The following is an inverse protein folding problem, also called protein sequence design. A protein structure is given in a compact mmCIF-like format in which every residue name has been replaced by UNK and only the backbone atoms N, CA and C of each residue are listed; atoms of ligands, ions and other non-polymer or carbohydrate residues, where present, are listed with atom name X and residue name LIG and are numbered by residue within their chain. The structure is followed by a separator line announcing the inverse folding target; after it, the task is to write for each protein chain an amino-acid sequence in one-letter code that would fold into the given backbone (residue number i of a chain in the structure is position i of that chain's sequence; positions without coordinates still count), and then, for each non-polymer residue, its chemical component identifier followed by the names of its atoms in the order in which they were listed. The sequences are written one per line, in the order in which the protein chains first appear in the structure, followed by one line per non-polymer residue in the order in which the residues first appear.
data_IF_595786465314
#
_entry.id   IF_595786465314
#
_cell.length_a   1.000
_cell.length_b   1.000
_cell.length_c   1.000
_cell.angle_alpha   90.00
_cell.angle_beta   90.00
_cell.angle_gamma   90.00
#
_symmetry.space_group_name_H-M   'P 1'
#
loop_
_entity.id
_entity.type
_entity.pdbx_description
1 polymer ?
#
# COMPACT_ATOMS: atom_id res chain seq x y z
N UNK A 1 -5.30 10.00 0.44
CA UNK A 1 -6.07 9.45 0.43
C UNK A 1 -5.81 8.55 -0.86
N UNK A 2 -6.64 7.61 -1.06
CA UNK A 2 -6.96 6.81 -2.59
C UNK A 2 -7.78 7.48 -3.48
N UNK A 3 -7.25 7.18 -4.86
CA UNK A 3 -7.61 7.47 -5.96
C UNK A 3 -9.18 8.09 -6.22
N UNK A 4 -10.18 6.95 -5.98
CA UNK A 4 -11.35 6.64 -6.01
C UNK A 4 -12.16 8.24 -4.90
N UNK A 5 -11.31 8.15 -3.77
CA UNK A 5 -11.76 9.29 -3.39
C UNK A 5 -11.57 11.19 -3.37
N UNK A 6 -10.42 10.76 -4.42
CA UNK A 6 -9.85 12.88 -4.78
C UNK A 6 -10.34 13.12 -6.75
N UNK A 7 -10.12 11.94 -7.09
CA UNK A 7 -10.95 12.04 -8.44
C UNK A 7 -12.56 12.23 -8.72
N UNK A 8 -12.99 11.43 -8.02
CA UNK A 8 -14.84 11.77 -7.88
C UNK A 8 -15.04 11.07 -9.25
N UNK A 9 -14.27 9.86 -9.43
CA UNK A 9 -14.57 9.07 -11.02
C UNK A 9 -15.85 8.57 -10.73
N UNK A 10 -16.94 9.07 -11.50
CA UNK A 10 -18.22 8.85 -11.69
C UNK A 10 -18.08 7.55 -11.91
N UNK A 11 -18.24 6.81 -11.08
CA UNK A 11 -19.01 5.11 -11.60
C UNK A 11 -20.28 5.29 -10.64
N UNK A 12 -21.80 5.65 -10.96
CA UNK A 12 -22.99 5.80 -10.58
C UNK A 12 -23.06 4.49 -9.83
N UNK A 13 -22.85 4.73 -8.30
CA UNK A 13 -23.16 3.77 -7.62
C UNK A 13 -22.01 2.62 -7.07
N UNK A 14 -20.64 3.02 -7.36
CA UNK A 14 -20.00 2.52 -6.88
C UNK A 14 -19.89 2.67 -5.05
N UNK A 15 -20.18 1.80 -4.21
CA UNK A 15 -19.81 1.98 -2.82
C UNK A 15 -18.96 2.04 -2.40
N UNK A 16 -18.51 3.39 -2.36
CA UNK A 16 -17.05 3.30 -1.21
C UNK A 16 -17.20 2.14 0.05
N UNK A 17 -15.64 1.82 -0.12
CA UNK A 17 -15.37 0.40 1.30
C UNK A 17 -14.25 1.25 1.69
N UNK A 18 -14.54 1.74 3.67
CA UNK A 18 -13.52 1.90 4.24
C UNK A 18 -12.64 0.88 4.38
N UNK A 19 -12.92 -0.32 4.54
CA UNK A 19 -12.29 -1.85 4.36
C UNK A 19 -10.99 -0.97 2.79
N UNK A 20 -11.41 -0.87 1.74
CA UNK A 20 -10.65 -0.90 1.14
C UNK A 20 -9.35 0.30 1.19
N UNK A 21 -10.17 1.47 1.57
CA UNK A 21 -9.47 2.75 2.08
C UNK A 21 -8.10 2.62 3.14
N UNK A 22 -8.63 1.33 4.24
CA UNK A 22 -7.46 1.42 5.27
C UNK A 22 -6.59 0.81 4.59
N UNK A 23 -6.43 -0.38 3.52
CA UNK A 23 -5.72 -1.21 2.97
C UNK A 23 -4.91 -0.05 2.15
N UNK A 24 -4.94 0.66 1.94
CA UNK A 24 -4.50 1.42 1.06
C UNK A 24 -3.75 2.59 2.28
N UNK A 25 -4.26 3.05 2.69
CA UNK A 25 -3.68 3.89 3.72
C UNK A 25 -2.51 3.52 4.91
N UNK A 26 -2.72 2.19 5.19
CA UNK A 26 -1.89 1.00 5.55
C UNK A 26 -0.26 0.94 4.52
N UNK A 27 -0.77 0.42 3.26
CA UNK A 27 -0.33 0.24 2.84
C UNK A 27 0.95 1.57 2.12
N UNK A 28 0.54 2.59 2.01
CA UNK A 28 0.55 4.10 1.82
C UNK A 28 2.23 4.18 3.16
N UNK A 29 1.63 3.76 4.30
CA UNK A 29 2.26 4.40 5.62
C UNK A 29 3.27 3.43 5.49
N UNK A 30 2.94 2.43 5.16
CA UNK A 30 4.36 0.78 5.25
C UNK A 30 5.71 1.69 4.41
N UNK A 31 5.05 1.84 3.39
CA UNK A 31 5.74 2.01 1.86
C UNK A 31 6.72 3.62 2.13
N UNK A 32 5.75 4.29 2.77
CA UNK A 32 6.90 6.03 3.50
C UNK A 32 7.71 5.17 4.44
N UNK A 33 6.95 4.90 5.30
CA UNK A 33 8.33 4.69 6.37
C UNK A 33 8.94 3.27 6.27
N UNK A 34 9.05 2.82 5.43
CA UNK A 34 10.10 1.42 4.80
C UNK A 34 10.97 2.82 3.94
N UNK A 35 10.94 3.54 3.37
CA UNK A 35 11.50 4.04 2.36
C UNK A 35 12.32 6.14 2.61
N UNK A 36 11.63 6.30 3.68
CA UNK A 36 11.89 7.01 4.62
C UNK A 36 10.86 8.91 3.61
N UNK A 37 10.34 8.64 2.40
CA UNK A 37 9.92 9.82 1.52
C UNK A 37 8.62 9.30 0.83
N UNK A 38 7.94 9.51 0.46
CA UNK A 38 6.54 9.90 -0.15
C UNK A 38 6.61 8.54 -1.50
N UNK A 39 5.61 7.79 -1.91
CA UNK A 39 5.81 7.38 -2.83
C UNK A 39 5.64 8.14 -4.27
N UNK A 40 4.28 9.01 -4.23
CA UNK A 40 3.82 9.94 -4.45
C UNK A 40 3.15 11.08 -3.62
N UNK A 41 2.84 12.62 -3.84
CA UNK A 41 2.44 13.36 -3.18
C UNK A 41 0.54 13.17 -3.26
N UNK A 42 0.21 12.92 -4.35
CA UNK A 42 -1.28 12.82 -4.41
C UNK A 42 -1.23 11.59 -5.36
N UNK A 43 -2.38 10.66 -4.81
CA UNK A 43 -2.82 9.58 -6.03
C UNK A 43 -4.05 10.11 -7.14
N UNK A 44 -3.00 11.19 -8.04
CA UNK A 44 -4.56 12.01 -8.76
C UNK A 44 -3.35 12.18 -9.97
N UNK A 45 -3.93 12.36 -11.35
CA UNK A 45 -3.29 11.77 -12.97
C UNK A 45 -1.83 13.23 -12.98
N UNK A 46 -1.94 14.18 -12.17
CA UNK A 46 -1.72 15.11 -12.48
C UNK A 46 0.01 15.30 -11.43
N UNK A 47 -0.01 14.44 -10.65
CA UNK A 47 1.10 13.83 -9.71
C UNK A 47 1.88 12.56 -10.88
N UNK A 48 3.03 13.55 -11.17
CA UNK A 48 3.77 12.76 -12.23
C UNK A 48 4.70 11.42 -11.62
N UNK A 49 4.51 10.96 -10.23
CA UNK A 49 5.04 10.04 -9.98
C UNK A 49 3.69 8.81 -9.66
N UNK A 50 2.78 9.27 -9.32
CA UNK A 50 1.63 8.78 -9.64
C UNK A 50 1.15 7.71 -10.80
N UNK A 51 1.48 9.20 -11.41
CA UNK A 51 1.06 8.88 -13.28
C UNK A 51 1.89 7.56 -13.87
N UNK A 52 3.05 7.73 -13.71
CA UNK A 52 4.04 6.68 -13.81
C UNK A 52 3.64 5.02 -13.18
N UNK A 53 3.58 5.51 -11.65
CA UNK A 53 2.98 4.10 -11.42
C UNK A 53 1.41 3.28 -11.71
N UNK A 54 0.60 4.39 -12.02
CA UNK A 54 -0.45 3.71 -12.87
C UNK A 54 -0.06 3.63 -14.55
N UNK A 55 0.65 4.10 -14.79
CA UNK A 55 1.06 3.26 -16.06
C UNK A 55 2.17 1.96 -16.03
N UNK A 56 2.70 1.46 -15.30
CA UNK A 56 3.57 0.51 -14.98
C UNK A 56 3.81 0.61 -13.31
N UNK A 57 3.03 -0.36 -13.05
CA UNK A 57 3.36 -0.75 -11.21
C UNK A 57 4.46 -1.08 -11.08
N UNK A 58 5.51 -1.87 -11.92
CA UNK A 58 6.89 -1.94 -11.96
C UNK A 58 7.56 -0.86 -11.42
N UNK A 59 7.23 0.51 -11.50
CA UNK A 59 8.40 1.87 -11.58
C UNK A 59 8.33 2.18 -9.59
N UNK A 60 7.44 1.15 -9.06
CA UNK A 60 7.12 1.22 -7.55
C UNK A 60 8.23 1.20 -6.59
N UNK A 61 9.22 0.32 -7.27
CA UNK A 61 10.68 -0.47 -7.05
C UNK A 61 11.46 0.68 -7.29
N UNK A 62 11.33 0.96 -8.14
CA UNK A 62 12.50 2.15 -8.41
C UNK A 62 12.50 3.45 -7.90
N UNK A 63 10.87 3.88 -7.29
CA UNK A 63 10.74 4.81 -6.37
C UNK A 63 10.82 4.56 -5.21
N UNK A 64 11.03 3.31 -4.61
CA UNK A 64 11.38 3.32 -3.63
C UNK A 64 12.40 2.10 -3.07
N UNK A 65 13.76 2.61 -3.69
CA UNK A 65 14.68 1.96 -3.20
C UNK A 65 15.26 1.09 -1.98
N UNK A 66 14.97 1.57 -1.15
CA UNK A 66 15.23 1.03 0.40
C UNK A 66 13.78 0.22 0.65
N UNK A 67 13.03 0.44 0.28
CA UNK A 67 11.81 -0.91 0.26
C UNK A 67 12.29 -2.37 0.09
N UNK A 68 12.12 -3.21 0.82
CA UNK A 68 12.93 -4.46 0.14
C UNK A 68 11.67 -5.50 -0.91
N UNK A 69 12.75 -6.07 -1.95
CA UNK A 69 11.64 -6.08 -2.95
C UNK A 69 10.45 -7.13 -2.75
N UNK A 70 10.30 -8.20 -1.98
CA UNK A 70 9.65 -8.66 -1.45
C UNK A 70 7.80 -7.97 -1.01
N UNK A 71 8.66 -6.26 -0.03
CA UNK A 71 7.91 -5.52 0.02
C UNK A 71 6.74 -5.38 -0.69
N UNK A 72 7.62 -4.67 -1.87
CA UNK A 72 7.28 -3.69 -2.83
C UNK A 72 6.49 -4.61 -3.96
N UNK A 73 6.18 -5.97 -4.07
CA UNK A 73 5.44 -6.83 -4.69
C UNK A 73 4.05 -6.52 -3.81
N UNK A 74 4.07 -6.75 -2.70
CA UNK A 74 2.68 -6.49 -1.82
C UNK A 74 2.25 -4.94 -2.00
N UNK A 75 2.67 -4.16 -1.83
CA UNK A 75 2.36 -2.53 -1.62
C UNK A 75 1.91 -2.69 -3.48
N UNK A 76 2.55 -2.93 -4.94
CA UNK A 76 2.10 -2.72 -5.68
C UNK A 76 0.21 -3.23 -5.88
N UNK A 77 0.34 -4.09 -5.53
CA UNK A 77 -1.19 -4.97 -5.21
C UNK A 77 -2.16 -4.26 -4.50
N UNK A 78 -1.58 -3.74 -3.17
CA UNK A 78 -2.41 -2.92 -2.18
C UNK A 78 -2.61 -1.56 -2.52
N UNK A 79 -1.69 -0.58 -2.91
CA UNK A 79 -1.69 0.60 -3.49
C UNK A 79 -2.41 0.09 -5.38
N UNK A 80 -3.11 -0.75 -5.61
CA UNK A 80 -4.10 -0.53 -6.94
C UNK A 80 -4.93 -0.05 -6.98
N UNK A 81 -4.83 1.30 -8.24
CA UNK A 81 -5.93 2.47 -8.59
C UNK A 81 -7.63 1.91 -8.31
N UNK A 82 -7.89 1.08 -8.77
CA UNK A 82 -9.00 0.12 -8.66
C UNK A 82 -9.24 -0.45 -7.54
N UNK A 83 -10.33 -0.03 -6.45
CA UNK A 83 -9.91 -0.81 -5.25
C UNK A 83 -10.82 -2.10 -5.34
N UNK A 84 -11.16 -2.16 -6.14
CA UNK A 84 -11.46 -3.87 -6.55
C UNK A 84 -10.97 -5.13 -7.09
N UNK A 85 -9.57 -4.63 -7.04
CA UNK A 85 -8.00 -5.40 -8.00
C UNK A 85 -7.08 -5.33 -6.40
N UNK A 86 -7.41 -4.31 -5.42
CA UNK A 86 -6.39 -4.56 -4.20
C UNK A 86 -6.78 -5.88 -3.76
N UNK A 87 -5.72 -6.20 -2.53
CA UNK A 87 -5.98 -7.00 -1.64
C UNK A 87 -7.15 -7.17 -0.70
N UNK A 88 -7.74 -8.06 0.02
CA UNK A 88 -8.42 -7.72 1.39
C UNK A 88 -7.57 -7.18 2.91
N UNK A 89 -7.81 -6.57 3.78
CA UNK A 89 -7.25 -6.39 4.71
C UNK A 89 -6.23 -7.97 5.47
N UNK A 90 -7.13 -9.04 5.18
CA UNK A 90 -6.39 -9.89 5.83
C UNK A 90 -5.31 -10.70 4.77
N UNK A 91 -5.52 -10.68 3.52
CA UNK A 91 -4.83 -11.10 2.93
C UNK A 91 -3.33 -10.06 2.69
N UNK A 92 -3.40 -8.87 2.95
CA UNK A 92 -1.90 -7.69 2.77
C UNK A 92 -1.73 -8.69 4.09
N UNK A 93 -2.30 -8.46 5.37
CA UNK A 93 -1.95 -8.86 6.40
C UNK A 93 -1.20 -10.51 6.40
N UNK A 94 -1.62 -11.22 5.97
CA UNK A 94 -1.01 -12.72 5.73
C UNK A 94 0.57 -12.67 4.96
N UNK A 95 0.24 -11.78 3.48
CA UNK A 95 1.67 -11.46 2.50
C UNK A 95 2.59 -10.60 3.53
N UNK A 96 2.38 -9.75 3.91
CA UNK A 96 3.29 -8.61 4.67
C UNK A 96 3.95 -9.84 6.05
N UNK A 97 3.12 -10.36 6.74
CA UNK A 97 3.52 -11.87 7.35
C UNK A 97 4.71 -12.77 7.18
N UNK A 98 4.55 -12.78 5.78
CA UNK A 98 5.34 -14.30 5.08
C UNK A 98 6.94 -13.67 4.63
N UNK A 99 7.23 -12.02 4.45
CA UNK A 99 8.30 -11.49 3.83
C UNK A 99 9.24 -11.93 4.85
N UNK A 100 10.31 -12.28 4.30
CA UNK A 100 11.64 -12.59 5.06
C UNK A 100 12.00 -11.57 6.09
N UNK A 101 11.80 -10.35 5.81
CA UNK A 101 12.12 -9.38 6.80
C UNK A 101 11.18 -9.26 7.88
N UNK A 102 10.28 -9.55 7.62
CA UNK A 102 9.16 -9.23 9.03
C UNK A 102 9.27 -11.44 9.49
N UNK A 103 10.01 -12.13 8.62
CA UNK A 103 9.93 -13.59 9.32
C UNK A 103 11.01 -13.94 10.38
N UNK A 104 12.34 -12.51 10.05
CA UNK A 104 13.32 -13.18 11.32
C UNK A 104 13.35 -13.13 12.85
N UNK A 105 12.42 -12.35 13.42
CA UNK A 105 12.01 -12.18 14.27
C UNK A 105 11.13 -13.17 15.34
N UNK A 106 11.47 -13.40 16.64
CA UNK A 106 10.33 -14.59 16.81
C UNK A 106 8.80 -14.11 17.04
N UNK A 107 8.46 -12.88 17.06
CA UNK A 107 6.61 -12.38 17.23
C UNK A 107 6.89 -12.10 15.64
N UNK A 108 5.51 -12.30 15.32
CA UNK A 108 5.18 -11.55 14.45
C UNK A 108 5.23 -9.90 14.23
N UNK A 109 5.78 -9.20 13.24
CA UNK A 109 5.80 -7.71 12.71
C UNK A 109 4.61 -6.69 14.07
N UNK A 110 3.02 -7.31 13.44
CA UNK A 110 2.05 -6.92 14.42
C UNK A 110 1.99 -6.76 15.58
N UNK A 111 2.27 -7.95 15.59
CA UNK A 111 2.02 -8.86 17.02
C UNK A 111 2.83 -7.87 18.43
N UNK A 112 3.88 -7.46 17.45
CA UNK A 112 5.06 -6.47 18.62
C UNK A 112 4.67 -5.04 17.78
N UNK A 113 4.24 -4.73 17.22
CA UNK A 113 3.52 -2.89 16.95
C UNK A 113 2.09 -3.02 18.05
N UNK A 114 1.41 -3.95 18.28
CA UNK A 114 0.34 -4.13 19.23
C UNK A 114 0.47 -4.55 20.40
N UNK A 115 1.82 -5.21 20.79
CA UNK A 115 2.01 -5.34 22.31
C UNK A 115 3.14 -4.43 22.70
N UNK A 116 1.75 -3.20 23.33
CA UNK A 116 2.69 -1.95 24.46
C UNK A 116 2.53 -3.16 25.55
N UNK A 117 3.45 -3.06 26.52
CA UNK A 117 3.50 -2.96 27.70
C UNK A 117 2.18 -2.61 28.41
N UNK A 118 1.35 -3.78 29.28
CA UNK A 118 1.12 -3.28 30.59
C UNK A 118 2.79 -2.98 31.75
#
# INVERSE_FOLDING_TARGET
MPPERICNLKAENKAYSPEQQDVWAIAYMLATACNGDYPWRAAFPVDPHFKAFFADPEVLGKRLPLVHVELVKVLQRALHPDPRCRLTLQQFREQVEKISLFKKEKRGFFAKLFSVSD
#
